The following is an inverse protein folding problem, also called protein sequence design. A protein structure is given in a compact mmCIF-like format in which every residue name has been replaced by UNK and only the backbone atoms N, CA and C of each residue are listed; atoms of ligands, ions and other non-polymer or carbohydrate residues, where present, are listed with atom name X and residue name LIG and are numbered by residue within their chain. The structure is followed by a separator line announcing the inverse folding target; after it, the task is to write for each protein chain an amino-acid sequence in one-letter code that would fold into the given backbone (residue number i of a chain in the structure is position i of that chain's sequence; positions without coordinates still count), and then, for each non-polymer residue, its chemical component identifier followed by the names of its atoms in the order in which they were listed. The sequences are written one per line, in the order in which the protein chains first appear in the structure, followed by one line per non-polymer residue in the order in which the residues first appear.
data_IF_206970744832
#
_entry.id   IF_206970744832
#
_cell.length_a   1.000
_cell.length_b   1.000
_cell.length_c   1.000
_cell.angle_alpha   90.00
_cell.angle_beta   90.00
_cell.angle_gamma   90.00
#
_symmetry.space_group_name_H-M   'P 1'
#
loop_
_entity.id
_entity.type
_entity.pdbx_description
1 polymer ?
#
# COMPACT_ATOMS: atom_id res chain seq x y z
N UNK A 1 -7.45 0.93 -22.36
CA UNK A 1 -7.83 1.75 -21.39
C UNK A 1 -9.29 1.02 -20.43
N UNK A 2 -9.82 0.02 -21.03
CA UNK A 2 -10.66 -0.99 -20.16
C UNK A 2 -9.79 -1.45 -19.04
N UNK A 3 -9.23 -2.37 -19.51
CA UNK A 3 -8.58 -3.00 -18.44
C UNK A 3 -7.78 -2.22 -17.56
N UNK A 4 -7.16 -0.94 -17.26
CA UNK A 4 -6.42 -0.16 -16.86
C UNK A 4 -7.41 0.40 -15.81
N UNK A 5 -8.69 0.67 -16.36
CA UNK A 5 -10.00 0.89 -14.80
C UNK A 5 -10.21 -0.13 -14.75
N UNK A 6 -10.53 -1.26 -14.98
CA UNK A 6 -10.92 -2.36 -14.11
C UNK A 6 -9.58 -2.55 -12.90
N UNK A 7 -8.23 -2.98 -13.73
CA UNK A 7 -7.51 -3.19 -12.89
C UNK A 7 -7.37 -1.92 -11.17
N UNK A 8 -7.94 -0.30 -11.84
CA UNK A 8 -7.38 0.41 -10.81
C UNK A 8 -8.58 0.46 -9.48
N UNK A 9 -10.53 -0.35 -10.80
CA UNK A 9 -11.23 -0.22 -9.19
C UNK A 9 -10.60 -1.54 -8.40
N UNK A 10 -10.17 -2.54 -8.94
CA UNK A 10 -10.11 -3.62 -8.42
C UNK A 10 -8.85 -3.07 -7.34
N UNK A 11 -7.75 -2.82 -7.37
CA UNK A 11 -6.89 -2.38 -6.47
C UNK A 11 -7.38 -0.93 -5.62
N UNK A 12 -8.33 -0.12 -6.09
CA UNK A 12 -8.69 0.84 -4.87
C UNK A 12 -9.94 -0.21 -3.86
N UNK A 13 -10.61 -0.78 -4.57
CA UNK A 13 -11.36 -1.77 -3.69
C UNK A 13 -10.57 -2.52 -2.38
N UNK A 14 -9.11 -3.09 -3.03
CA UNK A 14 -8.62 -3.49 -2.32
C UNK A 14 -7.92 -2.58 -1.12
N UNK A 15 -7.18 -1.10 -1.15
CA UNK A 15 -6.88 0.07 -1.06
C UNK A 15 -7.53 0.69 0.25
N UNK A 16 -9.35 0.28 0.15
CA UNK A 16 -10.29 0.26 0.68
C UNK A 16 -10.58 -0.57 1.86
N UNK A 17 -10.60 -1.54 1.56
CA UNK A 17 -10.64 -2.84 2.56
C UNK A 17 -9.09 -2.62 3.42
N UNK A 18 -8.25 -2.69 3.29
CA UNK A 18 -7.13 -2.25 4.12
C UNK A 18 -7.00 -1.13 4.92
N UNK A 19 -7.43 -0.08 4.31
CA UNK A 19 -6.97 0.75 5.27
C UNK A 19 -8.22 1.18 5.67
N UNK A 20 -9.32 -0.02 5.95
CA UNK A 20 -10.35 0.08 6.92
C UNK A 20 -10.39 -1.01 7.90
N UNK A 21 -9.21 -2.13 7.78
CA UNK A 21 -8.51 -2.34 8.68
C UNK A 21 -7.62 -1.78 10.52
N UNK A 22 -7.30 -0.51 9.60
CA UNK A 22 -6.24 0.12 10.31
C UNK A 22 -7.31 1.04 11.81
N UNK A 23 -8.86 0.91 11.76
CA UNK A 23 -9.56 1.15 12.32
C UNK A 23 -10.16 -0.06 13.30
N UNK A 24 -9.86 -0.74 12.10
CA UNK A 24 -10.87 -2.24 13.21
C UNK A 24 -10.19 -2.99 14.06
N UNK A 25 -8.82 -3.13 13.62
CA UNK A 25 -7.70 -4.48 13.76
C UNK A 25 -6.47 -3.22 14.23
N UNK A 26 -6.46 -2.74 15.37
CA UNK A 26 -5.35 -1.29 15.65
C UNK A 26 -3.95 -1.94 15.95
N UNK A 27 -4.44 -3.19 16.94
CA UNK A 27 -3.92 -3.99 17.09
C UNK A 27 -2.97 -5.04 16.68
N UNK A 28 -3.52 -5.33 15.65
CA UNK A 28 -2.48 -5.65 14.74
C UNK A 28 -1.39 -5.28 13.96
N UNK A 29 -1.87 -3.72 13.78
CA UNK A 29 -0.90 -3.09 13.40
C UNK A 29 -0.03 -2.20 13.82
N UNK A 30 -0.34 -1.76 15.25
CA UNK A 30 0.47 -0.97 16.09
C UNK A 30 1.71 -1.53 16.27
N UNK A 31 2.08 -3.10 16.72
CA UNK A 31 3.55 -3.49 17.00
C UNK A 31 4.63 -3.18 16.04
N UNK A 32 4.18 -2.86 14.48
CA UNK A 32 4.93 -2.76 13.33
C UNK A 32 5.27 -1.48 13.25
N UNK A 33 4.81 0.02 13.89
CA UNK A 33 5.23 1.05 13.93
C UNK A 33 6.41 1.00 14.80
N UNK A 34 7.71 1.90 13.87
CA UNK A 34 9.02 1.71 14.62
C UNK A 34 8.89 2.74 15.73
N UNK A 35 9.39 2.57 17.07
CA UNK A 35 9.29 3.36 18.35
C UNK A 35 9.72 4.93 18.32
N UNK A 36 10.94 5.04 17.31
CA UNK A 36 11.19 6.50 17.00
C UNK A 36 9.87 7.60 16.17
N UNK A 37 8.87 6.72 15.88
CA UNK A 37 7.93 7.92 15.23
C UNK A 37 6.69 8.46 16.21
N UNK A 38 7.27 7.64 17.78
CA UNK A 38 6.20 8.23 19.05
C UNK A 38 5.01 7.13 19.31
N UNK A 39 3.99 7.80 18.88
CA UNK A 39 2.35 7.13 18.79
C UNK A 39 2.44 6.41 17.66
N UNK A 40 2.02 4.92 17.77
CA UNK A 40 1.96 3.65 17.00
C UNK A 40 0.32 3.56 16.05
N UNK A 41 -0.75 3.89 17.31
CA UNK A 41 -2.16 4.50 17.03
C UNK A 41 -2.43 5.61 16.25
N UNK A 42 -1.71 6.13 15.82
CA UNK A 42 -1.84 7.71 15.10
C UNK A 42 -1.69 7.82 13.95
N UNK A 43 -0.03 6.83 13.87
CA UNK A 43 0.57 6.19 12.43
C UNK A 43 -0.55 5.31 11.48
N UNK A 44 -0.92 4.24 12.74
CA UNK A 44 -2.00 3.58 12.20
C UNK A 44 -3.21 3.94 11.19
N UNK A 45 -3.68 5.04 12.41
CA UNK A 45 -4.90 5.62 11.76
C UNK A 45 -4.16 6.45 10.94
N UNK A 46 -3.72 7.22 10.60
CA UNK A 46 -3.39 8.68 9.56
C UNK A 46 -2.85 7.48 8.02
N UNK A 47 -2.38 6.16 8.40
CA UNK A 47 -1.80 5.01 7.00
C UNK A 47 -3.24 4.87 6.56
N UNK A 48 -3.70 4.39 7.40
CA UNK A 48 -5.96 4.28 6.87
C UNK A 48 -6.19 5.17 6.34
N UNK A 49 -6.36 6.75 7.07
CA UNK A 49 -7.07 7.54 6.17
C UNK A 49 -6.50 7.83 4.70
N UNK A 50 -5.10 7.31 4.46
CA UNK A 50 -4.40 7.62 3.54
C UNK A 50 -4.87 6.56 2.52
N UNK A 51 -4.80 5.38 2.85
CA UNK A 51 -4.98 4.06 2.30
C UNK A 51 -6.97 4.48 1.60
N UNK A 52 -7.53 4.72 2.60
CA UNK A 52 -8.87 5.11 1.78
C UNK A 52 -9.24 6.31 0.64
N UNK A 53 -8.38 7.61 1.02
CA UNK A 53 -8.11 8.21 -0.05
C UNK A 53 -7.69 7.35 -1.56
N UNK A 54 -6.60 7.16 -1.17
CA UNK A 54 -5.52 6.35 -2.71
C UNK A 54 -7.10 5.02 -3.29
N UNK A 55 -7.88 4.78 -2.64
CA UNK A 55 -8.66 3.42 -2.75
C UNK A 55 -9.69 4.30 -3.58
N UNK A 56 -10.31 5.36 -3.21
CA UNK A 56 -11.34 6.44 -3.58
C UNK A 56 -10.86 6.99 -4.87
N UNK A 57 -9.59 7.37 -4.52
CA UNK A 57 -9.05 8.21 -6.16
C UNK A 57 -8.77 7.34 -6.80
N UNK A 58 -8.20 6.10 -6.96
CA UNK A 58 -8.25 4.88 -7.79
C UNK A 58 -9.97 4.34 -8.90
N UNK A 59 -10.88 4.49 -8.00
CA UNK A 59 -11.77 3.80 -8.57
C UNK A 59 -12.66 4.70 -8.94
N UNK A 60 -12.45 6.38 -9.21
CA UNK A 60 -12.57 7.53 -10.04
C UNK A 60 -11.84 7.61 -11.22
N UNK A 61 -12.53 7.57 -12.43
CA UNK A 61 -11.84 7.77 -13.37
C UNK A 61 -11.06 9.07 -13.83
N UNK A 62 -11.78 9.97 -13.56
CA UNK A 62 -10.74 11.08 -13.06
C UNK A 62 -9.80 11.49 -12.57
N UNK A 63 -9.45 10.79 -11.58
CA UNK A 63 -8.16 11.17 -10.45
C UNK A 63 -7.31 9.36 -10.36
N UNK A 64 -7.04 8.46 -11.05
CA UNK A 64 -6.94 7.16 -11.23
C UNK A 64 -5.71 7.49 -11.58
N UNK A 65 -5.03 8.19 -12.55
CA UNK A 65 -3.40 8.05 -12.78
C UNK A 65 -3.10 8.70 -11.71
N UNK A 66 -3.31 9.92 -11.15
CA UNK A 66 -2.78 10.57 -10.17
C UNK A 66 -2.91 9.61 -9.08
N UNK A 67 -3.77 9.03 -8.65
CA UNK A 67 -3.84 7.93 -7.60
C UNK A 67 -2.79 7.22 -8.07
N UNK A 68 -2.93 6.44 -8.83
CA UNK A 68 -1.70 5.21 -9.34
C UNK A 68 -0.25 5.96 -9.00
N UNK A 69 0.32 6.84 -9.65
CA UNK A 69 1.29 7.42 -8.84
C UNK A 69 1.54 7.79 -7.38
N UNK A 70 0.53 8.13 -6.58
CA UNK A 70 0.29 8.43 -5.13
C UNK A 70 0.62 6.94 -4.29
N UNK A 71 -0.39 6.16 -4.91
CA UNK A 71 -0.25 4.83 -4.70
C UNK A 71 1.30 4.09 -4.18
N UNK A 72 1.70 3.97 -5.59
CA UNK A 72 2.80 3.56 -5.52
C UNK A 72 3.95 4.13 -4.79
N UNK A 73 4.05 5.88 -4.89
CA UNK A 73 4.85 6.11 -3.97
C UNK A 73 4.56 5.77 -2.08
N UNK A 74 3.30 6.17 -1.86
CA UNK A 74 3.14 5.75 -0.80
C UNK A 74 3.20 4.42 -0.35
N UNK A 75 3.26 3.23 -1.49
CA UNK A 75 3.42 1.98 -0.90
C UNK A 75 5.50 1.64 -0.46
N UNK A 76 6.02 2.94 -1.62
CA UNK A 76 7.59 2.92 -1.33
C UNK A 76 7.50 3.74 0.56
N UNK A 77 6.95 4.20 0.72
CA UNK A 77 6.81 5.41 1.83
C UNK A 77 6.50 4.08 2.76
N UNK A 78 5.76 3.12 3.38
CA UNK A 78 5.48 2.52 4.01
C UNK A 78 6.05 0.95 4.34
N UNK A 79 6.97 1.13 3.18
CA UNK A 79 7.51 -0.51 3.40
C UNK A 79 8.47 -0.32 4.36
N UNK A 80 9.42 0.74 4.69
CA UNK A 80 10.53 0.25 6.12
C UNK A 80 8.96 -0.16 7.12
N UNK A 81 7.90 0.09 7.22
CA UNK A 81 7.39 -0.81 8.48
C UNK A 81 7.67 -2.29 8.33
N UNK A 82 6.86 -2.88 7.04
CA UNK A 82 7.36 -4.04 6.66
C UNK A 82 8.40 -4.28 6.84
N UNK A 83 9.81 -3.72 6.37
CA UNK A 83 10.95 -4.36 6.86
C UNK A 83 11.70 -4.40 8.13
N UNK A 84 11.42 -3.37 9.07
CA UNK A 84 11.29 -3.46 10.58
C UNK A 84 10.46 -4.71 10.95
N UNK A 85 9.64 -4.78 10.67
CA UNK A 85 8.67 -6.20 11.34
C UNK A 85 9.34 -7.53 10.87
N UNK A 86 10.23 -7.65 9.60
CA UNK A 86 11.08 -8.64 9.18
C UNK A 86 12.47 -8.69 9.97
N UNK A 87 12.65 -7.77 10.21
CA UNK A 87 14.31 -7.72 10.63
C UNK A 87 14.24 -8.03 12.14
N UNK A 88 13.36 -7.27 13.09
CA UNK A 88 13.08 -7.12 14.38
C UNK A 88 12.29 -8.51 15.15
N UNK A 89 11.28 -9.49 13.74
CA UNK A 89 10.78 -10.21 14.28
C UNK A 89 9.84 -9.75 15.20
N UNK A 90 8.94 -9.04 14.55
CA UNK A 90 8.01 -8.74 15.39
C UNK A 90 6.72 -9.41 15.63
N UNK A 91 6.13 -9.53 17.22
CA UNK A 91 5.23 -10.18 17.21
C UNK A 91 4.02 -9.38 16.90
N UNK A 92 2.73 -9.72 16.47
CA UNK A 92 1.40 -9.10 15.78
C UNK A 92 0.59 -9.05 16.77
N UNK A 93 -0.71 -8.71 17.23
CA UNK A 93 -1.83 -8.87 17.60
C UNK A 93 -2.41 -10.06 17.94
N UNK A 94 -1.87 -11.46 17.53
CA UNK A 94 -1.99 -12.44 17.93
C UNK A 94 -1.11 -13.07 18.53
N UNK A 95 0.19 -12.47 18.95
CA UNK A 95 0.82 -13.16 19.18
C UNK A 95 1.86 -14.14 18.53
N UNK A 96 1.90 -14.28 16.85
CA UNK A 96 2.97 -14.69 16.21
C UNK A 96 4.04 -13.61 15.59
N UNK A 97 4.97 -13.93 14.83
CA UNK A 97 5.75 -13.71 14.27
C UNK A 97 5.45 -13.47 12.84
N UNK A 98 5.53 -12.96 11.63
CA UNK A 98 5.18 -13.50 10.53
C UNK A 98 6.82 -14.50 10.07
N UNK A 99 6.26 -15.33 9.27
CA UNK A 99 7.25 -16.24 8.58
C UNK A 99 7.69 -15.45 7.77
N UNK A 100 9.17 -16.06 7.63
CA UNK A 100 9.99 -15.55 6.68
C UNK A 100 9.24 -15.78 5.32
N UNK A 101 8.80 -16.78 5.06
CA UNK A 101 7.73 -16.78 3.69
C UNK A 101 6.86 -15.44 3.59
N UNK A 102 6.19 -15.76 4.75
CA UNK A 102 5.17 -14.34 4.79
C UNK A 102 6.34 -12.96 4.30
N UNK A 103 6.81 -12.86 4.56
CA UNK A 103 7.53 -11.81 4.27
C UNK A 103 7.97 -11.61 2.96
N UNK A 104 8.46 -12.51 2.31
CA UNK A 104 9.00 -12.68 0.73
C UNK A 104 7.86 -12.45 0.49
N UNK A 105 6.68 -12.76 0.47
CA UNK A 105 5.37 -12.92 -0.24
C UNK A 105 4.90 -11.34 -0.38
N UNK A 106 4.96 -10.78 1.13
CA UNK A 106 4.86 -9.67 1.41
C UNK A 106 5.55 -8.75 0.44
N UNK A 107 6.64 -8.84 -0.15
CA UNK A 107 7.83 -8.01 -0.31
C UNK A 107 7.52 -8.10 -2.21
N UNK A 108 7.40 -9.19 -2.66
CA UNK A 108 6.96 -9.37 -3.91
C UNK A 108 5.55 -8.77 -4.45
N UNK A 109 4.36 -8.87 -3.37
CA UNK A 109 3.41 -8.15 -3.36
C UNK A 109 3.38 -6.73 -3.66
N UNK A 110 3.89 -6.35 -2.53
CA UNK A 110 4.49 -4.78 -2.74
C UNK A 110 5.04 -3.97 -4.01
N UNK A 111 6.30 -4.97 -4.67
CA UNK A 111 6.70 -4.55 -5.74
C UNK A 111 5.73 -4.51 -6.80
N UNK A 112 4.99 -5.55 -6.84
CA UNK A 112 3.73 -5.36 -7.98
C UNK A 112 3.46 -4.93 -7.82
N UNK A 113 2.76 -4.30 -6.84
CA UNK A 113 1.35 -3.37 -6.51
C UNK A 113 2.06 -2.15 -6.79
N UNK A 114 2.98 -1.45 -6.49
CA UNK A 114 3.90 -0.54 -7.01
C UNK A 114 4.19 -0.74 -8.60
N UNK A 115 4.78 -1.53 -9.08
CA UNK A 115 4.49 -1.23 -10.37
C UNK A 115 3.19 -0.99 -11.19
N UNK A 116 2.09 -1.66 -10.24
CA UNK A 116 0.70 -1.33 -11.05
C UNK A 116 0.54 -0.09 -10.83
N UNK A 117 0.90 0.96 -9.71
CA UNK A 117 0.27 1.61 -9.33
C UNK A 117 1.19 3.07 -10.60
N UNK A 118 2.54 2.41 -11.05
CA UNK A 118 2.99 3.08 -11.85
C UNK A 118 2.60 3.27 -13.16
N UNK A 119 1.73 2.20 -13.62
CA UNK A 119 1.07 1.19 -15.03
C UNK A 119 -0.10 2.29 -14.91
N UNK A 120 -0.47 1.99 -13.60
CA UNK A 120 -2.22 2.81 -13.76
C UNK A 120 -2.04 4.32 -13.84
N UNK A 121 -0.54 5.00 -13.26
CA UNK A 121 -0.29 6.34 -13.81
C UNK A 121 -0.08 6.70 -15.32
N UNK A 122 0.08 6.03 -15.79
CA UNK A 122 0.36 6.35 -16.93
C UNK A 122 2.11 6.19 -17.76
N UNK A 123 3.05 5.96 -16.42
CA UNK A 123 4.53 5.48 -16.69
C UNK A 123 4.68 5.11 -17.77
N UNK A 124 4.62 4.00 -18.09
CA UNK A 124 4.90 3.20 -19.34
C UNK A 124 4.34 3.70 -20.67
N UNK A 125 3.32 4.11 -20.74
CA UNK A 125 2.38 4.65 -22.03
C UNK A 125 3.03 5.89 -22.26
N UNK A 126 3.65 6.88 -21.54
CA UNK A 126 4.39 8.39 -21.73
C UNK A 126 5.90 8.26 -22.20
N UNK A 127 6.20 6.82 -22.13
CA UNK A 127 7.67 6.72 -22.53
C UNK A 127 8.06 6.17 -23.84
N UNK A 128 6.95 5.23 -24.65
CA UNK A 128 6.78 4.68 -26.03
C UNK A 128 6.74 6.26 -26.63
N UNK A 129 5.50 7.53 -26.19
CA UNK A 129 5.77 8.59 -27.70
C UNK A 129 6.90 9.09 -27.34
N UNK A 130 8.00 9.12 -26.77
CA UNK A 130 9.85 10.23 -26.15
C UNK A 130 10.19 9.22 -27.20
N UNK A 131 10.45 8.05 -27.43
CA UNK A 131 11.42 7.08 -28.14
C UNK A 131 11.13 7.10 -29.23
N UNK A 132 9.87 7.75 -30.46
CA UNK A 132 9.61 7.64 -31.91
C UNK A 132 9.59 9.03 -32.71
#
# INVERSE_FOLDING_TARGET
MEMRRILATIFGIFFLYTGSLHFTDTDWFEPIVPSILGSPKFWVLASGVAEIILGIGLIIPQTKEVSGYATAIFLVLIYPANLYMWIYDIELGDGASLSPTGHIVRLFAQIAMIGLGLWIGGWFSNRSSVET
#
